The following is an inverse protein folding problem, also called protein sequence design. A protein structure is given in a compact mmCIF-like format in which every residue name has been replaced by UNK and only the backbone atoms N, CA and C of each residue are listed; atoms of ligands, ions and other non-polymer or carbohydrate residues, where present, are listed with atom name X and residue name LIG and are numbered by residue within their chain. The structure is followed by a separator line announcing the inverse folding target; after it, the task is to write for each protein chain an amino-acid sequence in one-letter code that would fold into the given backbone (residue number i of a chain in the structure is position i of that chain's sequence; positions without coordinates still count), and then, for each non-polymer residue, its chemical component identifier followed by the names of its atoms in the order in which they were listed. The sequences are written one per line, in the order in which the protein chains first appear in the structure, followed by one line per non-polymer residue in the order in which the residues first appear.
data_IF_312090398257
#
_entry.id   IF_312090398257
#
_cell.length_a   1.000
_cell.length_b   1.000
_cell.length_c   1.000
_cell.angle_alpha   90.00
_cell.angle_beta   90.00
_cell.angle_gamma   90.00
#
_symmetry.space_group_name_H-M   'P 1'
#
loop_
_entity.id
_entity.type
_entity.pdbx_description
1 polymer ?
#
# COMPACT_ATOMS: atom_id res chain seq x y z
N UNK A 1 16.64 13.58 1.92
CA UNK A 1 15.73 12.97 2.57
C UNK A 1 14.67 12.80 3.92
N UNK A 2 13.90 13.00 4.20
CA UNK A 2 13.77 12.42 5.73
C UNK A 2 13.17 11.40 5.64
N UNK A 3 12.68 10.50 5.06
CA UNK A 3 11.99 9.34 4.90
C UNK A 3 13.34 7.96 5.06
N UNK A 4 14.13 7.60 4.69
CA UNK A 4 15.61 6.83 5.21
C UNK A 4 16.10 6.77 6.90
N UNK A 5 15.36 8.42 7.58
CA UNK A 5 16.11 8.59 8.35
C UNK A 5 15.21 7.18 10.11
N UNK A 6 13.86 7.24 9.58
CA UNK A 6 13.41 6.14 10.55
C UNK A 6 13.99 4.34 9.83
N UNK A 7 14.01 4.59 8.76
CA UNK A 7 14.96 2.82 8.14
C UNK A 7 13.26 2.51 7.11
N UNK A 8 13.20 3.13 6.07
CA UNK A 8 12.44 3.12 5.47
C UNK A 8 13.79 3.44 4.39
N UNK A 9 13.63 1.78 3.58
CA UNK A 9 14.96 2.42 2.11
C UNK A 9 14.03 1.85 0.94
N UNK A 10 13.18 1.34 0.50
CA UNK A 10 12.30 1.06 -0.58
C UNK A 10 11.23 1.56 0.02
N UNK A 11 10.21 1.86 -1.56
CA UNK A 11 9.05 2.61 -1.89
C UNK A 11 8.52 2.10 -3.25
N UNK A 12 6.91 1.83 -2.93
CA UNK A 12 6.73 1.83 -4.92
C UNK A 12 5.51 3.31 -4.58
N UNK A 13 6.21 4.16 -5.50
CA UNK A 13 5.88 5.25 -5.88
C UNK A 13 4.01 4.83 -6.40
N UNK A 14 3.11 5.74 -6.06
CA UNK A 14 1.85 5.02 -7.03
C UNK A 14 0.91 6.54 -7.37
N UNK A 15 0.02 6.16 -8.76
CA UNK A 15 0.15 7.15 -9.31
C UNK A 15 -1.29 7.54 -8.88
N UNK A 16 -1.58 8.98 -8.82
CA UNK A 16 -2.60 8.99 -8.10
C UNK A 16 -3.85 9.82 -8.98
N UNK A 17 -5.55 9.27 -8.82
CA UNK A 17 -6.59 9.96 -9.76
C UNK A 17 -6.83 9.44 -11.11
N UNK A 18 -7.99 9.28 -11.14
CA UNK A 18 -8.79 8.50 -12.44
C UNK A 18 -9.59 6.97 -11.63
N UNK A 19 -9.94 5.99 -13.03
CA UNK A 19 -10.86 5.28 -12.27
C UNK A 19 -9.61 3.49 -12.67
N UNK A 20 -8.75 3.99 -13.74
CA UNK A 20 -7.97 3.27 -13.33
C UNK A 20 -6.23 4.25 -13.55
N UNK A 21 -5.76 3.97 -12.55
CA UNK A 21 -5.09 5.39 -11.85
C UNK A 21 -3.60 5.00 -12.66
N UNK A 22 -2.95 4.49 -13.05
CA UNK A 22 -1.86 4.16 -14.13
C UNK A 22 -1.05 2.82 -13.27
N UNK A 23 0.33 2.29 -13.38
CA UNK A 23 1.16 1.32 -13.63
C UNK A 23 2.08 2.06 -12.26
N UNK A 24 2.79 0.92 -11.01
CA UNK A 24 3.47 1.77 -10.00
C UNK A 24 4.31 0.58 -10.15
N UNK A 25 5.82 1.27 -9.83
CA UNK A 25 7.48 0.59 -9.85
C UNK A 25 7.85 0.26 -8.35
N UNK A 26 8.52 -0.26 -7.98
CA UNK A 26 9.16 -0.40 -6.98
C UNK A 26 10.38 0.09 -6.90
N UNK A 27 11.30 1.11 -6.44
CA UNK A 27 12.05 1.88 -5.96
C UNK A 27 13.18 2.05 -4.59
N UNK A 28 14.52 1.73 -5.14
CA UNK A 28 15.41 2.04 -3.66
C UNK A 28 14.96 3.96 -3.34
N UNK A 29 15.73 4.35 -2.17
CA UNK A 29 15.52 5.24 -1.67
C UNK A 29 16.95 6.26 -1.69
N UNK A 30 18.01 5.41 -2.19
CA UNK A 30 19.64 5.76 -2.20
C UNK A 30 20.02 5.00 -3.99
N UNK A 31 19.93 6.09 -4.72
CA UNK A 31 20.14 6.13 -6.38
C UNK A 31 20.26 7.72 -6.96
N UNK A 32 21.29 7.62 -8.14
CA UNK A 32 21.16 8.86 -8.88
C UNK A 32 20.37 9.55 -10.00
N UNK A 33 19.58 8.29 -10.44
CA UNK A 33 18.77 8.71 -11.51
C UNK A 33 17.85 7.69 -11.13
N UNK A 34 16.41 7.43 -11.85
CA UNK A 34 15.29 6.27 -11.26
C UNK A 34 16.27 5.20 -12.28
N UNK A 35 16.65 4.88 -12.87
CA UNK A 35 16.49 3.96 -13.44
C UNK A 35 17.62 2.66 -12.49
N UNK A 36 18.81 3.91 -11.65
CA UNK A 36 19.18 2.87 -10.65
C UNK A 36 18.45 2.46 -9.92
N UNK A 37 17.43 3.20 -9.44
CA UNK A 37 16.28 3.22 -8.33
C UNK A 37 15.50 1.98 -8.36
N UNK A 38 15.55 1.72 -9.94
CA UNK A 38 14.13 0.27 -9.68
C UNK A 38 15.05 -0.81 -9.57
N UNK A 39 13.91 -1.64 -8.32
CA UNK A 39 13.98 -2.90 -8.08
C UNK A 39 13.24 -3.35 -8.64
N UNK A 40 11.88 -2.67 -9.32
CA UNK A 40 10.95 -3.71 -9.78
C UNK A 40 9.92 -2.88 -10.90
N UNK A 41 10.10 -2.85 -11.96
CA UNK A 41 9.34 -1.99 -12.87
C UNK A 41 8.01 -2.67 -13.33
N UNK A 42 7.00 -1.65 -13.31
CA UNK A 42 5.56 -1.74 -13.73
C UNK A 42 5.01 -3.28 -12.67
N UNK A 43 5.42 -2.90 -11.49
CA UNK A 43 4.92 -3.95 -10.69
C UNK A 43 3.77 -4.41 -10.46
N UNK A 44 2.67 -3.23 -10.38
CA UNK A 44 0.91 -3.42 -10.29
C UNK A 44 0.42 -2.20 -11.29
N UNK A 45 -0.94 -2.37 -11.17
CA UNK A 45 -1.98 -1.39 -11.64
C UNK A 45 -2.82 -1.01 -10.53
N UNK A 46 -3.25 -0.15 -10.44
CA UNK A 46 -4.02 1.01 -9.29
C UNK A 46 -5.28 1.17 -10.11
N UNK A 47 -6.23 0.82 -9.55
CA UNK A 47 -7.41 0.79 -9.62
C UNK A 47 -8.31 1.46 -8.30
N UNK A 48 -9.00 2.73 -8.83
CA UNK A 48 -9.82 3.41 -7.77
C UNK A 48 -11.34 2.88 -7.85
N UNK A 49 -11.82 2.15 -6.78
CA UNK A 49 -12.98 1.45 -6.91
C UNK A 49 -13.84 2.53 -6.79
N UNK A 50 -15.27 2.98 -7.49
CA UNK A 50 -16.26 4.05 -7.25
C UNK A 50 -16.88 3.98 -5.98
N UNK A 51 -16.78 4.89 -5.51
CA UNK A 51 -17.20 4.82 -3.66
C UNK A 51 -18.84 5.00 -3.71
N UNK A 52 -18.92 4.24 -2.49
CA UNK A 52 -20.54 3.71 -1.98
C UNK A 52 -21.26 5.16 -1.79
N UNK A 53 -22.15 5.66 -2.67
CA UNK A 53 -22.84 6.64 -2.34
C UNK A 53 -23.66 6.67 -1.19
N UNK A 54 -23.21 7.21 -0.09
CA UNK A 54 -23.40 7.48 1.28
C UNK A 54 -24.16 8.89 1.12
N UNK A 55 -25.13 9.17 1.78
CA UNK A 55 -26.31 10.48 2.19
C UNK A 55 -25.39 11.08 3.53
N UNK A 56 -24.81 12.11 3.43
CA UNK A 56 -23.83 12.11 5.25
C UNK A 56 -24.52 13.76 5.05
N UNK A 57 -25.17 13.61 4.51
CA UNK A 57 -26.30 15.38 4.97
C UNK A 57 -27.69 15.18 4.85
N UNK A 58 -28.55 15.41 6.20
CA UNK A 58 -29.90 14.89 6.08
C UNK A 58 -30.70 15.54 5.07
N UNK A 59 -30.22 16.85 5.27
CA UNK A 59 -31.04 18.25 3.76
C UNK A 59 -30.46 18.30 2.71
N UNK A 60 -29.66 16.96 1.84
CA UNK A 60 -29.16 16.65 0.64
C UNK A 60 -30.48 16.57 -0.19
N UNK A 61 -30.37 17.05 -1.15
CA UNK A 61 -31.29 16.87 -2.76
C UNK A 61 -31.38 15.84 -3.16
N UNK A 62 -32.58 15.26 -3.29
CA UNK A 62 -32.88 13.53 -3.83
C UNK A 62 -31.58 13.77 -5.43
N UNK A 63 -32.08 14.55 -5.91
CA UNK A 63 -32.07 14.67 -7.15
C UNK A 63 -30.34 14.63 -7.31
N UNK A 64 -30.00 15.51 -6.18
CA UNK A 64 -27.88 15.41 -6.13
C UNK A 64 -27.51 13.63 -5.98
N UNK A 65 -28.24 13.06 -5.05
CA UNK A 65 -28.25 11.63 -4.19
C UNK A 65 -28.58 10.83 -5.82
N UNK A 66 -29.50 11.15 -6.76
CA UNK A 66 -29.54 10.43 -7.99
C UNK A 66 -28.27 10.61 -8.92
N UNK A 67 -28.08 12.03 -9.14
CA UNK A 67 -26.96 11.96 -10.24
C UNK A 67 -25.24 11.44 -9.71
N UNK A 68 -25.05 11.09 -8.44
CA UNK A 68 -24.34 10.49 -7.52
C UNK A 68 -23.93 8.87 -7.96
N UNK A 69 -25.44 8.09 -8.02
CA UNK A 69 -25.38 6.81 -7.66
C UNK A 69 -25.67 6.29 -9.19
N UNK A 70 -26.53 7.31 -10.71
CA UNK A 70 -25.91 7.14 -11.99
C UNK A 70 -24.29 7.28 -11.99
N UNK A 71 -23.76 8.21 -11.58
CA UNK A 71 -22.32 8.33 -11.83
C UNK A 71 -21.41 6.94 -12.06
N UNK A 72 -22.12 6.38 -10.39
CA UNK A 72 -21.09 5.32 -9.94
C UNK A 72 -21.69 4.35 -10.86
N UNK A 73 -22.77 4.29 -11.14
CA UNK A 73 -22.84 3.26 -12.07
C UNK A 73 -22.26 2.68 -13.21
N UNK A 74 -22.14 4.21 -14.28
CA UNK A 74 -21.56 4.51 -15.42
C UNK A 74 -20.05 4.16 -15.05
N UNK A 75 -19.60 4.67 -14.31
CA UNK A 75 -17.94 4.15 -13.91
C UNK A 75 -17.76 2.56 -13.68
N UNK A 76 -18.68 2.32 -13.18
CA UNK A 76 -18.55 0.95 -12.94
C UNK A 76 -19.09 0.01 -14.57
N UNK A 77 -19.97 0.22 -15.13
CA UNK A 77 -20.04 -0.66 -16.64
C UNK A 77 -18.88 -0.17 -17.16
N UNK A 78 -17.99 0.92 -17.21
CA UNK A 78 -16.78 1.78 -17.61
C UNK A 78 -15.51 1.04 -17.38
N UNK A 79 -15.59 0.53 -15.99
CA UNK A 79 -14.74 -0.53 -15.11
C UNK A 79 -14.66 -1.72 -16.11
N UNK A 80 -16.01 -2.44 -16.17
CA UNK A 80 -16.23 -4.06 -16.26
C UNK A 80 -15.88 -4.10 -17.93
N UNK A 81 -16.54 -3.09 -18.76
CA UNK A 81 -16.20 -2.74 -19.84
C UNK A 81 -14.44 -2.79 -20.36
N UNK A 82 -13.62 -2.10 -19.54
CA UNK A 82 -12.08 -2.12 -19.38
C UNK A 82 -11.38 -3.24 -19.33
N UNK A 83 -11.74 -3.75 -18.06
CA UNK A 83 -10.89 -4.96 -17.65
C UNK A 83 -11.83 -6.73 -18.32
N UNK A 84 -12.70 -6.09 -19.21
CA UNK A 84 -13.70 -7.15 -20.16
C UNK A 84 -12.79 -7.44 -21.50
N UNK A 85 -12.23 -6.05 -21.95
CA UNK A 85 -12.02 -5.78 -23.14
C UNK A 85 -10.36 -6.44 -22.85
N UNK A 86 -9.71 -5.46 -21.88
CA UNK A 86 -8.21 -6.22 -21.17
C UNK A 86 -8.23 -7.88 -21.72
N UNK A 87 -8.93 -8.28 -21.20
CA UNK A 87 -9.31 -10.41 -20.95
C UNK A 87 -9.44 -10.43 -22.40
N UNK A 88 -9.97 -9.55 -22.72
CA UNK A 88 -10.52 -10.28 -24.29
C UNK A 88 -9.29 -10.31 -25.08
N UNK A 89 -8.53 -8.93 -25.15
CA UNK A 89 -7.50 -8.69 -25.60
C UNK A 89 -6.39 -10.00 -25.39
N UNK A 90 -5.66 -10.65 -24.79
CA UNK A 90 -4.80 -11.30 -24.63
C UNK A 90 -5.07 -12.55 -25.62
N UNK A 91 -6.89 -12.73 -25.71
CA UNK A 91 -7.04 -14.07 -27.15
C UNK A 91 -6.73 -13.62 -28.29
N UNK A 92 -6.75 -12.38 -28.85
CA UNK A 92 -6.68 -12.07 -29.85
C UNK A 92 -5.54 -12.68 -30.62
N UNK A 93 -5.39 -12.58 -31.85
CA UNK A 93 -4.33 -12.75 -32.81
C UNK A 93 -3.09 -11.42 -32.85
N UNK A 94 -1.75 -12.18 -32.52
CA UNK A 94 -0.64 -11.48 -32.75
C UNK A 94 -0.91 -10.87 -34.12
N UNK A 95 -0.03 -9.60 -34.52
CA UNK A 95 -0.42 -8.93 -35.98
C UNK A 95 -1.75 -7.56 -36.05
N UNK A 96 -2.33 -7.44 -34.63
CA UNK A 96 -2.47 -6.07 -35.31
C UNK A 96 -2.12 -4.37 -34.20
N UNK A 97 -2.70 -3.69 -35.08
CA UNK A 97 -2.17 -2.62 -34.13
C UNK A 97 -2.49 -2.23 -32.82
N UNK A 98 -0.96 -1.96 -32.09
CA UNK A 98 -0.86 -1.96 -30.44
C UNK A 98 -2.17 -0.84 -29.59
N UNK A 99 -2.23 -1.76 -28.81
CA UNK A 99 -3.37 -0.51 -28.03
C UNK A 99 -2.42 -1.06 -27.01
N UNK A 100 -1.43 0.19 -26.49
CA UNK A 100 -0.44 0.07 -25.33
C UNK A 100 -1.52 0.09 -23.63
N UNK A 101 -2.92 0.74 -23.72
CA UNK A 101 -3.59 0.56 -22.43
C UNK A 101 -4.08 -0.99 -22.14
N UNK A 102 -4.53 -1.41 -23.18
CA UNK A 102 -4.83 -2.72 -22.99
C UNK A 102 -3.73 -4.01 -22.82
N UNK A 103 -2.66 -3.44 -23.43
CA UNK A 103 -1.47 -4.28 -23.28
C UNK A 103 -0.86 -4.28 -21.96
N UNK A 104 -0.78 -2.94 -21.05
CA UNK A 104 -0.07 -2.50 -20.00
C UNK A 104 -0.85 -3.69 -19.31
N UNK A 105 -1.80 -3.90 -18.95
CA UNK A 105 -2.94 -4.38 -18.32
C UNK A 105 -3.17 -6.18 -18.72
N UNK A 106 -2.17 -6.63 -19.52
CA UNK A 106 -2.10 -8.08 -20.08
C UNK A 106 -1.24 -8.65 -18.61
N UNK A 107 -1.21 -7.78 -17.82
CA UNK A 107 0.12 -8.41 -16.83
C UNK A 107 -0.71 -8.78 -15.34
N UNK A 108 -2.43 -8.45 -15.61
CA UNK A 108 -2.92 -9.08 -14.68
C UNK A 108 -2.91 -10.16 -14.83
N UNK A 109 -3.40 -11.19 -15.67
CA UNK A 109 -4.17 -12.60 -16.18
C UNK A 109 -3.16 -13.25 -16.70
N UNK A 110 -1.51 -13.09 -16.10
CA UNK A 110 -0.22 -13.78 -16.43
C UNK A 110 0.31 -14.01 -14.39
N UNK A 111 -0.22 -12.91 -13.66
CA UNK A 111 0.08 -13.11 -12.50
C UNK A 111 1.62 -12.37 -12.50
N UNK A 112 1.89 -11.86 -13.38
CA UNK A 112 3.34 -10.87 -13.28
C UNK A 112 3.17 -9.50 -13.02
N UNK A 113 1.98 -9.15 -12.78
CA UNK A 113 1.71 -7.44 -12.15
C UNK A 113 0.67 -7.51 -11.07
N UNK A 114 0.75 -7.34 -9.64
CA UNK A 114 -0.82 -7.57 -9.03
C UNK A 114 -1.58 -6.00 -9.51
N UNK A 115 -2.77 -6.43 -9.12
CA UNK A 115 -3.85 -5.60 -9.45
C UNK A 115 -4.49 -4.88 -7.90
N UNK A 116 -4.13 -3.45 -7.68
CA UNK A 116 -4.51 -2.72 -6.41
C UNK A 116 -5.57 -2.09 -6.46
N UNK A 117 -6.48 -2.29 -5.88
CA UNK A 117 -8.10 -1.95 -5.72
C UNK A 117 -8.22 -0.98 -4.38
N UNK A 118 -7.98 0.35 -4.82
CA UNK A 118 -8.45 1.26 -3.75
C UNK A 118 -9.72 1.49 -3.02
N UNK A 119 -10.16 0.68 -2.53
CA UNK A 119 -11.62 0.47 -1.70
C UNK A 119 -11.49 0.57 -0.07
N UNK A 120 -12.93 1.14 -0.02
CA UNK A 120 -12.96 1.01 1.87
C UNK A 120 -13.71 0.65 2.63
N UNK A 121 -14.92 0.35 1.59
CA UNK A 121 -15.99 0.05 2.17
C UNK A 121 -16.44 -1.65 2.21
N UNK A 122 -17.10 -2.34 2.74
CA UNK A 122 -17.26 -3.62 3.07
C UNK A 122 -17.96 -4.31 1.84
N UNK A 123 -19.00 -3.42 1.12
CA UNK A 123 -19.76 -4.19 -0.05
C UNK A 123 -18.82 -3.84 -1.41
N UNK A 124 -18.34 -2.66 -1.34
CA UNK A 124 -17.07 -2.72 -2.44
C UNK A 124 -15.55 -3.55 -2.41
N UNK A 125 -15.17 -3.71 -1.00
CA UNK A 125 -14.46 -4.86 -1.09
C UNK A 125 -14.74 -5.83 -1.58
N UNK A 126 -16.25 -6.64 -1.69
CA UNK A 126 -16.88 -7.58 -2.52
C UNK A 126 -16.84 -7.53 -3.30
N UNK A 127 -17.74 -6.63 -3.91
CA UNK A 127 -18.04 -6.41 -5.61
C UNK A 127 -16.55 -6.52 -6.15
N UNK A 128 -15.89 -5.73 -5.88
CA UNK A 128 -14.36 -5.65 -6.29
C UNK A 128 -13.83 -6.72 -6.63
N UNK A 129 -13.51 -7.77 -5.48
CA UNK A 129 -12.77 -8.43 -5.49
C UNK A 129 -13.62 -9.81 -6.50
N UNK A 130 -15.06 -10.00 -6.24
CA UNK A 130 -15.83 -10.65 -6.94
C UNK A 130 -15.59 -10.28 -8.92
N UNK A 131 -15.52 -9.04 -9.28
CA UNK A 131 -15.16 -8.54 -10.87
C UNK A 131 -13.90 -9.06 -11.21
N UNK A 132 -12.86 -8.68 -10.08
CA UNK A 132 -11.23 -9.32 -10.40
C UNK A 132 -11.30 -10.82 -10.74
N UNK A 133 -11.74 -11.28 -9.92
CA UNK A 133 -11.76 -13.25 -10.41
C UNK A 133 -12.67 -14.08 -11.43
N UNK A 134 -14.20 -12.79 -11.60
CA UNK A 134 -14.69 -13.74 -12.69
C UNK A 134 -13.66 -13.27 -14.28
N UNK A 135 -12.85 -12.02 -14.10
CA UNK A 135 -12.31 -11.53 -14.96
C UNK A 135 -11.09 -12.71 -14.58
N UNK A 136 -10.31 -12.95 -14.36
CA UNK A 136 -9.26 -14.22 -14.41
C UNK A 136 -7.93 -13.48 -14.09
N UNK A 137 -8.33 -12.23 -12.85
CA UNK A 137 -7.19 -11.33 -12.60
C UNK A 137 -6.70 -12.54 -11.03
N UNK A 138 -5.11 -12.67 -11.04
CA UNK A 138 -4.06 -13.76 -10.76
C UNK A 138 -3.96 -13.30 -9.34
N UNK A 139 -3.81 -11.95 -9.35
CA UNK A 139 -3.26 -11.32 -7.92
C UNK A 139 -3.93 -9.96 -7.44
N UNK A 140 -4.36 -10.07 -6.39
CA UNK A 140 -5.71 -8.90 -6.47
C UNK A 140 -4.48 -8.34 -4.97
N UNK A 141 -4.86 -7.02 -4.31
CA UNK A 141 -4.81 -6.49 -3.07
C UNK A 141 -5.32 -5.59 -2.89
N UNK A 142 -6.15 -5.49 -1.64
CA UNK A 142 -6.88 -4.04 -1.24
C UNK A 142 -6.00 -2.52 -0.56
N UNK A 143 -6.41 -1.94 -0.90
CA UNK A 143 -5.35 -0.74 -0.59
C UNK A 143 -6.59 -0.09 0.13
N UNK A 144 -6.26 0.28 1.36
CA UNK A 144 -7.01 1.02 2.03
C UNK A 144 -8.15 -0.02 3.09
N UNK A 145 -9.12 -0.09 2.43
CA UNK A 145 -9.76 -1.37 3.18
C UNK A 145 -10.42 -1.27 4.84
N UNK A 146 -10.85 -0.53 4.95
CA UNK A 146 -11.12 -0.10 6.33
C UNK A 146 -12.20 -0.80 6.94
N UNK A 147 -13.33 -1.47 5.95
CA UNK A 147 -14.10 -2.26 6.51
C UNK A 147 -13.79 -3.68 6.17
N UNK A 148 -12.81 -4.40 6.33
CA UNK A 148 -11.74 -5.03 5.71
C UNK A 148 -12.41 -6.60 7.52
N UNK A 149 -12.29 -5.78 8.45
CA UNK A 149 -12.89 -6.26 9.72
C UNK A 149 -14.31 -7.10 9.83
N UNK A 150 -15.27 -6.59 8.65
CA UNK A 150 -16.27 -6.81 8.51
C UNK A 150 -16.61 -8.10 7.67
N UNK A 151 -15.60 -8.47 6.88
CA UNK A 151 -15.34 -9.20 5.60
C UNK A 151 -14.05 -10.14 5.77
N UNK A 152 -13.82 -10.83 6.72
CA UNK A 152 -12.15 -11.40 7.24
C UNK A 152 -12.72 -12.94 6.25
N UNK A 153 -13.76 -13.24 6.71
CA UNK A 153 -13.86 -14.75 5.56
C UNK A 153 -13.77 -14.73 4.18
N UNK A 154 -14.54 -13.59 3.69
CA UNK A 154 -14.55 -13.61 2.46
C UNK A 154 -13.34 -13.29 1.74
N UNK A 155 -12.51 -12.57 2.69
CA UNK A 155 -10.91 -12.02 2.15
C UNK A 155 -10.06 -13.09 1.92
N UNK A 156 -10.41 -14.12 3.15
CA UNK A 156 -9.45 -15.15 3.54
C UNK A 156 -9.70 -16.36 2.62
N UNK A 157 -10.90 -16.28 2.16
CA UNK A 157 -11.43 -17.80 1.10
C UNK A 157 -11.02 -17.28 -0.20
N UNK A 158 -10.53 -15.89 -0.89
CA UNK A 158 -10.07 -15.66 -1.76
C UNK A 158 -8.90 -15.28 -1.88
N UNK A 159 -7.82 -15.26 -1.09
CA UNK A 159 -6.45 -15.78 -0.55
C UNK A 159 -5.70 -14.19 -0.82
N UNK A 160 -6.94 -13.19 -0.74
CA UNK A 160 -6.85 -11.69 -0.71
C UNK A 160 -6.10 -10.99 -0.12
N UNK A 161 -5.03 -9.86 -0.80
CA UNK A 161 -3.95 -9.25 0.23
C UNK A 161 -4.68 -7.74 0.84
N UNK A 162 -4.29 -7.25 1.73
CA UNK A 162 -4.56 -6.13 2.58
C UNK A 162 -3.76 -5.17 2.73
N UNK A 163 -3.87 -3.73 1.64
CA UNK A 163 -2.58 -2.77 2.32
C UNK A 163 -3.51 -1.67 3.36
N UNK A 164 -3.09 -1.92 4.87
CA UNK A 164 -3.97 -0.74 5.35
C UNK A 164 -3.40 0.72 5.05
N UNK A 165 -3.65 1.63 5.15
CA UNK A 165 -3.15 2.92 4.98
C UNK A 165 -3.76 3.38 6.22
N UNK A 166 -2.88 4.45 7.26
CA UNK A 166 -3.06 5.54 8.15
C UNK A 166 -4.77 4.51 8.95
N UNK A 167 -3.84 3.41 9.76
CA UNK A 167 -4.64 2.87 11.14
C UNK A 167 -4.28 4.35 12.31
N UNK A 168 -3.87 5.43 12.49
CA UNK A 168 -3.87 6.26 12.74
C UNK A 168 -5.02 7.10 12.54
N UNK A 169 -6.12 6.93 12.69
CA UNK A 169 -7.23 7.65 12.16
C UNK A 169 -8.76 7.31 13.46
N UNK A 170 -9.23 8.34 13.12
CA UNK A 170 -10.88 8.29 13.59
C UNK A 170 -11.77 7.05 13.28
N UNK A 171 -12.64 6.14 13.96
CA UNK A 171 -13.12 5.19 13.46
C UNK A 171 -14.55 6.08 12.25
N UNK A 172 -15.08 5.29 11.71
CA UNK A 172 -16.08 5.96 10.19
C UNK A 172 -17.27 6.36 10.97
N UNK A 173 -17.51 5.85 11.67
CA UNK A 173 -19.32 5.52 11.95
C UNK A 173 -19.08 5.86 13.83
N UNK A 174 -20.21 6.26 14.02
CA UNK A 174 -20.20 6.57 15.41
C UNK A 174 -20.77 5.23 16.01
N UNK A 175 -21.45 3.75 15.74
CA UNK A 175 -21.53 2.64 16.30
C UNK A 175 -19.99 2.24 16.21
N UNK A 176 -19.11 2.58 15.38
CA UNK A 176 -17.68 1.63 15.52
C UNK A 176 -16.75 2.09 17.07
N UNK A 177 -16.09 1.01 17.48
CA UNK A 177 -15.18 1.18 18.59
C UNK A 177 -14.51 2.07 18.21
N UNK A 178 -14.21 3.36 19.50
CA UNK A 178 -13.40 4.26 19.37
C UNK A 178 -11.96 4.00 18.92
N UNK A 179 -11.13 2.52 18.75
CA UNK A 179 -9.77 1.85 18.37
C UNK A 179 -10.39 1.20 17.57
N UNK A 180 -11.21 1.16 16.67
CA UNK A 180 -11.54 0.22 15.44
C UNK A 180 -10.62 -0.02 14.32
N UNK A 181 -9.85 1.26 13.79
CA UNK A 181 -8.91 1.36 12.65
C UNK A 181 -7.42 0.35 13.59
N UNK A 182 -7.29 1.21 14.59
CA UNK A 182 -5.91 0.37 15.50
C UNK A 182 -6.06 -1.17 15.39
N UNK A 183 -7.14 -1.74 15.75
CA UNK A 183 -7.29 -3.11 15.69
C UNK A 183 -6.98 -3.84 15.20
N UNK A 184 -7.66 -3.13 13.93
CA UNK A 184 -7.61 -3.74 12.43
C UNK A 184 -6.34 -4.75 12.26
N UNK A 185 -5.24 -3.78 11.80
CA UNK A 185 -4.19 -4.96 11.79
C UNK A 185 -3.81 -6.43 12.44
N UNK A 186 -4.38 -6.86 13.68
CA UNK A 186 -4.53 -7.36 14.56
C UNK A 186 -5.73 -8.37 14.13
N UNK A 187 -6.73 -7.85 13.95
CA UNK A 187 -8.25 -8.77 13.76
C UNK A 187 -7.60 -9.73 11.91
N UNK A 188 -6.94 -8.88 11.08
CA UNK A 188 -6.31 -9.17 9.63
C UNK A 188 -5.32 -10.53 10.12
N UNK A 189 -4.37 -10.21 11.16
CA UNK A 189 -3.44 -11.07 11.79
C UNK A 189 -3.95 -12.65 12.24
N UNK A 190 -5.19 -12.04 13.04
CA UNK A 190 -5.82 -13.38 13.58
C UNK A 190 -6.41 -14.34 12.47
N UNK A 191 -6.93 -13.75 11.94
CA UNK A 191 -8.03 -14.24 10.63
C UNK A 191 -6.82 -14.82 9.66
N UNK A 192 -5.54 -14.66 9.79
CA UNK A 192 -4.09 -15.41 8.98
C UNK A 192 -4.59 -14.57 7.64
N UNK A 193 -5.15 -13.36 7.15
CA UNK A 193 -4.87 -12.45 6.03
C UNK A 193 -3.56 -12.28 5.98
N UNK A 194 -3.13 -11.83 4.73
CA UNK A 194 -1.77 -11.39 4.50
C UNK A 194 -2.23 -9.37 4.14
N UNK A 195 -1.31 -8.76 5.19
CA UNK A 195 -1.55 -7.48 5.00
C UNK A 195 -0.47 -6.66 5.62
N UNK A 196 -0.28 -5.94 4.80
CA UNK A 196 0.78 -4.58 5.23
C UNK A 196 0.49 -3.23 5.71
N UNK A 197 1.31 -2.46 6.19
CA UNK A 197 1.38 -1.01 6.66
C UNK A 197 1.38 -0.44 5.40
N UNK A 198 0.85 0.54 5.44
CA UNK A 198 1.30 1.46 4.35
C UNK A 198 0.81 3.34 4.97
N UNK A 199 1.08 4.45 4.24
CA UNK A 199 1.00 5.97 4.51
C UNK A 199 0.35 6.41 3.37
N UNK A 200 0.08 6.51 2.93
CA UNK A 200 -0.49 6.69 1.38
C UNK A 200 -1.89 7.53 1.87
N UNK A 201 -1.83 8.42 1.39
CA UNK A 201 -2.10 10.32 1.35
C UNK A 201 -2.18 11.66 1.07
N UNK A 202 -2.51 12.72 1.96
CA UNK A 202 -1.92 13.64 2.21
C UNK A 202 -0.18 13.61 3.17
N UNK A 203 0.91 14.29 2.02
CA UNK A 203 2.12 14.55 3.05
C UNK A 203 2.69 13.70 3.42
N UNK A 204 2.49 12.05 2.28
CA UNK A 204 3.44 11.30 2.42
C UNK A 204 4.84 11.25 2.34
N UNK A 205 5.17 12.49 1.68
CA UNK A 205 6.82 12.61 2.29
C UNK A 205 7.36 12.79 3.84
N UNK A 206 6.27 13.54 4.70
CA UNK A 206 6.62 13.86 6.13
C UNK A 206 5.75 13.22 6.57
N UNK A 207 5.69 11.71 5.81
CA UNK A 207 4.26 10.88 7.37
C UNK A 207 4.74 9.69 7.17
N UNK A 208 5.38 9.15 5.56
CA UNK A 208 6.00 8.00 5.84
C UNK A 208 7.02 7.76 6.00
N UNK A 209 8.45 8.49 7.04
CA UNK A 209 9.17 8.14 7.80
C UNK A 209 8.51 7.71 8.93
N UNK A 210 7.16 7.76 9.29
CA UNK A 210 6.84 6.92 10.89
C UNK A 210 6.49 5.86 10.37
N UNK A 211 5.97 4.76 9.57
CA UNK A 211 6.09 3.74 9.28
C UNK A 211 6.24 2.41 10.05
N UNK A 212 7.44 2.58 10.69
CA UNK A 212 7.82 1.74 11.70
C UNK A 212 7.45 2.16 13.14
N UNK A 213 7.05 3.57 13.18
CA UNK A 213 6.01 3.84 14.38
C UNK A 213 4.58 3.49 14.60
N UNK A 214 4.05 3.62 13.13
CA UNK A 214 2.78 2.95 13.47
C UNK A 214 2.68 1.26 13.09
N UNK A 215 3.78 0.82 12.67
CA UNK A 215 3.93 -0.55 13.06
C UNK A 215 3.94 -1.52 14.60
N UNK A 216 4.92 0.03 15.25
CA UNK A 216 5.27 -0.07 16.48
C UNK A 216 3.74 0.26 17.03
N UNK A 217 2.96 0.87 17.10
CA UNK A 217 1.64 1.53 17.54
C UNK A 217 0.62 -0.22 17.50
N UNK A 218 0.42 -1.00 16.65
CA UNK A 218 -0.23 -2.00 16.04
C UNK A 218 0.36 -3.14 17.45
N UNK A 219 1.65 -2.84 17.68
CA UNK A 219 1.60 -3.81 18.92
C UNK A 219 0.58 -3.87 20.21
N UNK A 220 0.49 -2.54 20.34
CA UNK A 220 -0.94 -1.98 21.85
C UNK A 220 -1.91 -2.75 21.40
N UNK A 221 -2.48 -3.18 20.18
CA UNK A 221 -3.80 -3.18 19.53
C UNK A 221 -3.89 -4.90 19.50
N UNK A 222 -2.64 -5.48 19.51
CA UNK A 222 -2.88 -7.15 19.51
C UNK A 222 -1.89 -8.23 18.87
N UNK A 223 -0.94 -6.67 18.22
CA UNK A 223 0.25 -7.40 17.55
C UNK A 223 1.16 -8.01 18.26
N UNK A 224 2.11 -9.04 18.07
CA UNK A 224 3.54 -9.18 17.93
C UNK A 224 4.60 -8.15 17.45
N UNK A 225 5.58 -7.70 18.62
CA UNK A 225 6.49 -7.25 17.58
C UNK A 225 6.89 -7.48 16.39
N UNK A 226 7.25 -9.13 15.86
CA UNK A 226 7.47 -9.63 14.66
C UNK A 226 6.40 -9.19 13.79
N UNK A 227 5.04 -9.48 13.91
CA UNK A 227 4.19 -9.47 12.95
C UNK A 227 4.03 -8.32 12.62
N UNK A 228 4.60 -6.90 13.79
CA UNK A 228 4.25 -5.65 12.84
C UNK A 228 5.52 -5.48 12.31
N UNK A 229 6.51 -5.91 12.48
CA UNK A 229 7.94 -5.69 11.78
C UNK A 229 7.63 -6.16 10.51
N UNK A 230 7.17 -7.72 10.45
CA UNK A 230 6.63 -8.29 8.91
C UNK A 230 5.82 -7.21 8.36
N UNK A 231 4.51 -6.63 8.94
CA UNK A 231 3.85 -5.71 8.48
C UNK A 231 4.61 -5.20 7.56
N UNK A 232 5.76 -4.16 7.78
CA UNK A 232 6.36 -3.37 7.03
C UNK A 232 7.53 -4.15 6.27
N UNK A 233 8.11 -5.04 6.19
CA UNK A 233 9.14 -5.31 5.65
C UNK A 233 8.60 -6.56 4.40
N UNK A 234 8.58 -7.85 5.22
CA UNK A 234 8.36 -9.22 4.40
C UNK A 234 6.69 -9.31 3.72
N UNK A 235 5.94 -8.76 4.51
CA UNK A 235 4.73 -8.81 4.01
C UNK A 235 4.36 -7.82 2.41
N UNK A 236 4.91 -5.98 2.79
CA UNK A 236 4.77 -5.43 1.53
C UNK A 236 5.56 -6.04 0.78
N UNK A 237 6.65 -7.04 0.45
CA UNK A 237 7.48 -8.01 -0.06
C UNK A 237 6.94 -8.91 -0.82
N UNK A 238 5.86 -9.54 -0.18
CA UNK A 238 5.20 -10.85 -0.83
C UNK A 238 4.24 -9.82 -1.31
N UNK A 239 3.45 -9.01 -1.26
CA UNK A 239 2.40 -8.23 -1.94
C UNK A 239 3.28 -7.92 -3.40
N UNK A 240 4.25 -7.41 -3.30
CA UNK A 240 4.78 -6.86 -4.73
C UNK A 240 5.17 -7.78 -5.58
N UNK A 241 5.69 -8.59 -4.61
CA UNK A 241 6.56 -9.89 -5.50
C UNK A 241 7.98 -9.63 -5.15
N UNK A 242 8.58 -9.55 -4.38
CA UNK A 242 9.75 -9.09 -4.59
C UNK A 242 10.51 -9.80 -3.27
N UNK A 243 9.50 -10.51 -2.51
CA UNK A 243 10.13 -11.50 -1.17
C UNK A 243 11.08 -12.31 -1.53
N UNK A 244 11.77 -12.79 -2.75
CA UNK A 244 13.04 -13.76 -2.77
C UNK A 244 13.85 -12.73 -2.58
N UNK A 245 13.73 -11.52 -3.02
CA UNK A 245 15.36 -10.55 -2.87
C UNK A 245 15.05 -9.83 -1.30
N UNK A 246 14.03 -9.52 -1.52
CA UNK A 246 14.01 -8.77 -0.20
C UNK A 246 12.72 -8.76 0.78
N UNK A 247 13.11 -7.82 2.02
CA UNK A 247 11.60 -8.05 3.28
C UNK A 247 12.27 -9.01 4.10
N UNK A 248 13.17 -9.91 4.13
CA UNK A 248 13.56 -10.51 5.47
C UNK A 248 15.54 -10.68 5.40
N UNK A 249 15.82 -10.65 6.33
CA UNK A 249 17.04 -11.36 6.56
C UNK A 249 17.45 -12.60 6.84
N UNK A 250 17.56 -13.69 5.00
CA UNK A 250 17.69 -14.91 4.87
C UNK A 250 19.36 -14.85 4.03
N UNK A 251 20.05 -16.17 3.99
CA UNK A 251 20.73 -16.16 2.91
C UNK A 251 20.81 -16.25 1.66
N UNK A 252 21.43 -15.23 1.05
CA UNK A 252 20.62 -15.08 -0.68
C UNK A 252 19.86 -13.81 -1.30
N UNK A 253 19.33 -13.35 -0.07
CA UNK A 253 18.63 -11.98 -0.42
C UNK A 253 19.69 -11.13 -0.15
N UNK A 254 19.11 -9.54 -0.47
CA UNK A 254 19.59 -8.11 -1.00
C UNK A 254 20.02 -7.97 0.18
N UNK A 255 21.74 -7.35 0.72
CA UNK A 255 21.58 -6.80 2.06
C UNK A 255 21.16 -5.34 2.14
N UNK A 256 19.83 -5.18 2.29
CA UNK A 256 18.73 -4.13 2.63
C UNK A 256 18.42 -4.18 4.32
N UNK A 257 19.13 -3.53 4.62
CA UNK A 257 19.34 -3.41 6.26
C UNK A 257 19.48 -2.21 6.85
N UNK A 258 18.87 -1.86 8.18
CA UNK A 258 19.36 -0.93 9.27
C UNK A 258 19.51 -1.43 10.24
N UNK A 259 20.19 -0.89 11.20
CA UNK A 259 21.01 -1.18 12.57
C UNK A 259 20.46 -0.17 13.56
N UNK A 260 19.47 -0.07 14.56
CA UNK A 260 19.49 0.97 15.51
C UNK A 260 19.58 0.40 16.39
N UNK A 261 20.25 1.42 17.60
CA UNK A 261 20.74 0.86 19.00
C UNK A 261 19.69 0.74 19.78
N UNK A 262 18.51 1.21 19.27
CA UNK A 262 17.08 0.86 20.35
C UNK A 262 15.99 -0.01 19.29
N UNK A 263 14.49 0.23 20.07
CA UNK A 263 13.52 -0.56 19.02
C UNK A 263 13.13 0.35 17.92
N UNK A 264 13.22 -0.34 16.72
CA UNK A 264 13.01 0.80 15.69
C UNK A 264 11.81 0.57 15.38
N UNK A 265 10.80 0.39 15.66
CA UNK A 265 9.25 -0.04 16.07
C UNK A 265 8.91 1.23 17.27
N UNK A 266 9.70 1.46 18.32
CA UNK A 266 9.15 2.47 19.50
C UNK A 266 9.80 4.08 18.84
N UNK A 267 8.78 4.62 19.08
CA UNK A 267 9.26 5.96 19.20
C UNK A 267 10.19 7.04 19.50
N UNK A 268 10.38 6.59 20.65
CA UNK A 268 11.56 6.92 22.07
C UNK A 268 12.63 6.59 22.18
N UNK A 269 13.35 5.06 21.27
CA UNK A 269 14.15 4.75 21.77
C UNK A 269 14.88 4.28 20.27
N UNK A 270 14.05 4.40 18.92
CA UNK A 270 14.24 4.32 17.67
C UNK A 270 15.29 5.30 17.65
N UNK A 271 16.98 5.00 17.27
CA UNK A 271 17.91 5.19 16.80
C UNK A 271 18.81 4.99 15.74
N UNK A 272 18.53 4.85 14.53
CA UNK A 272 19.12 4.14 13.46
C UNK A 272 21.02 4.85 13.56
N UNK A 273 21.72 4.20 13.67
CA UNK A 273 23.07 4.24 13.45
C UNK A 273 23.94 3.76 11.95
N UNK A 274 22.78 2.64 11.94
CA UNK A 274 23.87 2.33 10.22
C UNK A 274 22.24 2.03 8.90
N UNK A 275 22.55 1.76 7.66
CA UNK A 275 21.60 1.59 6.87
C UNK A 275 22.43 1.11 5.86
N UNK A 276 22.25 0.15 4.75
CA UNK A 276 22.46 -0.66 4.15
C UNK A 276 21.41 -0.38 3.06
N UNK A 277 21.82 -0.25 1.71
CA UNK A 277 20.96 -1.18 0.54
C UNK A 277 21.77 -1.79 -0.67
N UNK A 278 20.89 -2.83 -0.88
CA UNK A 278 22.49 -3.97 -1.88
C UNK A 278 24.14 -3.94 -0.81
N UNK A 279 24.01 -3.93 0.52
CA UNK A 279 25.33 -3.97 0.69
C UNK A 279 26.19 -2.87 0.72
N UNK A 280 25.36 -1.81 -0.30
CA UNK A 280 26.20 -0.37 -0.14
C UNK A 280 25.27 0.68 1.04
N UNK A 281 27.04 1.26 1.90
CA UNK A 281 26.54 1.94 2.92
C UNK A 281 25.72 3.19 2.41
N UNK A 282 24.29 3.89 3.53
CA UNK A 282 23.87 4.90 3.09
C UNK A 282 24.26 5.92 4.73
N UNK A 283 24.27 7.48 3.95
CA UNK A 283 24.40 8.24 5.18
C UNK A 283 23.25 8.74 5.60
N UNK A 284 23.12 8.49 6.99
CA UNK A 284 21.80 8.82 7.87
C UNK A 284 21.73 10.42 7.80
N UNK A 285 22.69 11.26 7.54
CA UNK A 285 22.54 12.80 7.57
C UNK A 285 20.94 13.61 6.90
N UNK A 286 20.68 14.37 7.37
CA UNK A 286 19.44 15.54 6.80
C UNK A 286 19.70 16.79 7.05
N UNK A 287 19.49 17.85 6.19
CA UNK A 287 19.52 18.68 7.15
C UNK A 287 18.86 19.26 8.18
N UNK A 288 18.10 18.14 9.00
CA UNK A 288 17.59 18.13 10.47
C UNK A 288 18.65 18.00 11.34
N UNK A 289 19.57 16.59 10.99
CA UNK A 289 21.04 16.52 12.04
C UNK A 289 21.97 17.29 11.58
N UNK A 290 22.03 18.21 10.45
CA UNK A 290 23.09 19.17 9.90
C UNK A 290 23.05 20.46 10.65
N UNK A 291 21.37 20.72 10.66
CA UNK A 291 21.32 21.35 11.73
C UNK A 291 20.94 21.81 13.07
N UNK A 292 20.77 20.72 13.75
CA UNK A 292 20.75 20.31 14.91
C UNK A 292 22.56 20.62 15.91
N UNK A 293 23.36 19.92 14.37
CA UNK A 293 24.91 19.86 14.81
C UNK A 293 25.46 21.07 14.59
N UNK A 294 24.87 21.93 13.80
CA UNK A 294 25.14 23.19 13.73
C UNK A 294 24.87 24.12 14.97
N UNK A 295 23.26 24.17 15.51
CA UNK A 295 23.27 25.16 16.63
C UNK A 295 23.57 24.35 17.89
N UNK A 296 24.45 22.92 18.32
CA UNK A 296 24.84 22.39 19.33
C UNK A 296 26.23 23.25 19.21
N UNK A 297 26.92 22.87 18.38
CA UNK A 297 28.22 23.68 18.13
C UNK A 297 28.20 24.91 18.27
N UNK A 298 27.55 25.88 18.18
CA UNK A 298 27.00 27.12 18.48
C UNK A 298 26.99 27.55 19.93
N UNK A 299 25.87 26.51 20.29
CA UNK A 299 25.43 26.95 21.48
C UNK A 299 26.00 26.29 22.74
N UNK A 300 27.32 24.97 22.47
CA UNK A 300 28.19 24.49 23.55
C UNK A 300 27.22 23.47 24.38
N UNK A 301 25.91 22.73 23.43
CA UNK A 301 24.94 21.81 23.70
C UNK A 301 25.71 20.51 23.70
#
# INVERSE_FOLDING_TARGET
PTVRLNGVLLVQPTPRGGLVTGQSSIVQLDAWNWQDAVVKADDGIHLTWPEMVIRTNPVEDAAALTRRQEARTRRLRDLEQLLGEAAAYRQAPAGRRENLRLTSMGGLFDGSKTLYIHADYAKELIESVRLAKRLGVQRVALVGARDAWMVLDFLKQNDVMVVLNRVQALPRRDGDDYDQPYKLPAQLQAAGIRFCLDFQGDQETSRGRNLPFVAGQAVAFGLTKEQALTSVTLSPARIMGIDKDYGSLEVGKSATLVVSRGDLLDMRTNALTLAYIDGRSLTLESKQTALDKKFREKYGL
#
